data_IF_942750947572
#
_entry.id   IF_942750947572
#
_cell.length_a   1.000
_cell.length_b   1.000
_cell.length_c   1.000
_cell.angle_alpha   90.00
_cell.angle_beta   90.00
_cell.angle_gamma   90.00
#
_symmetry.space_group_name_H-M   'P 1'
#
loop_
_entity.id
_entity.type
_entity.pdbx_description
1 polymer ?
#
# COMPACT_ATOMS: atom_id res chain seq x y z
N UNK A 1 -30.46 -21.58 -1.44
CA UNK A 1 -30.25 -19.63 -0.20
C UNK A 1 -31.53 -20.26 1.03
N UNK A 2 -30.17 -20.53 2.15
CA UNK A 2 -30.09 -20.70 2.92
C UNK A 2 -28.77 -20.45 3.77
N UNK A 3 -28.29 -19.63 3.67
CA UNK A 3 -27.17 -19.62 4.67
C UNK A 3 -26.87 -17.97 5.65
N UNK A 4 -26.85 -18.35 6.99
CA UNK A 4 -26.95 -17.63 7.69
C UNK A 4 -25.16 -16.76 7.73
N UNK A 5 -25.06 -15.75 6.99
CA UNK A 5 -24.02 -15.43 7.00
C UNK A 5 -23.84 -13.68 7.89
N UNK A 6 -22.78 -13.17 8.51
CA UNK A 6 -22.84 -12.44 9.16
C UNK A 6 -21.84 -11.53 8.10
N UNK A 7 -22.49 -10.56 7.92
CA UNK A 7 -21.89 -9.45 7.04
C UNK A 7 -21.70 -7.69 7.37
N UNK A 8 -19.89 -8.18 7.34
CA UNK A 8 -19.43 -6.88 8.17
C UNK A 8 -18.98 -5.75 7.25
N UNK A 9 -18.64 -4.91 8.15
CA UNK A 9 -18.41 -3.58 7.34
C UNK A 9 -17.33 -3.89 6.10
N UNK A 10 -17.24 -3.49 4.64
CA UNK A 10 -15.82 -3.44 3.74
C UNK A 10 -14.82 -3.09 4.46
N UNK A 11 -13.74 -3.56 3.95
CA UNK A 11 -12.29 -3.08 4.61
C UNK A 11 -11.68 -2.46 3.41
N UNK A 12 -11.54 -1.12 3.54
CA UNK A 12 -10.30 -0.75 2.94
C UNK A 12 -9.36 -0.90 2.24
N UNK A 13 -8.43 -1.25 1.20
CA UNK A 13 -7.42 -2.40 0.96
C UNK A 13 -6.34 -0.65 0.81
N UNK A 14 -5.84 -0.26 2.16
CA UNK A 14 -4.87 0.41 2.35
C UNK A 14 -3.36 0.01 1.73
N UNK A 15 -2.44 0.86 1.41
CA UNK A 15 -1.15 0.21 1.38
C UNK A 15 -0.07 0.96 1.94
N UNK A 16 1.24 0.35 2.01
CA UNK A 16 2.32 1.23 2.72
C UNK A 16 3.20 1.43 1.89
N UNK A 17 4.39 2.72 1.89
CA UNK A 17 5.23 3.24 1.07
C UNK A 17 6.12 3.85 1.86
N UNK A 18 7.20 4.36 0.92
CA UNK A 18 8.47 5.15 1.83
C UNK A 18 8.70 6.56 1.47
N UNK A 19 9.00 7.27 2.46
CA UNK A 19 8.93 8.48 1.43
C UNK A 19 10.23 8.72 1.64
N UNK A 20 11.29 8.38 2.38
CA UNK A 20 12.69 8.85 2.32
C UNK A 20 13.86 7.41 2.27
N UNK A 21 15.28 7.58 1.45
CA UNK A 21 15.75 6.42 1.40
C UNK A 21 15.94 6.24 3.12
N UNK A 22 15.92 5.03 3.29
CA UNK A 22 16.57 4.17 4.44
C UNK A 22 17.35 3.46 4.19
N UNK A 23 18.02 2.60 5.28
CA UNK A 23 19.30 1.75 5.23
C UNK A 23 18.52 0.33 6.22
N UNK A 24 18.64 -0.48 6.20
CA UNK A 24 18.47 -1.68 7.49
C UNK A 24 19.36 -2.46 7.07
N UNK A 25 19.61 -2.89 8.48
CA UNK A 25 20.74 -4.31 8.21
C UNK A 25 20.00 -5.57 9.35
N UNK A 26 19.96 -6.42 8.94
CA UNK A 26 19.42 -7.66 9.68
C UNK A 26 20.83 -8.99 9.77
N UNK A 27 21.14 -9.52 10.87
CA UNK A 27 21.91 -10.98 11.11
C UNK A 27 20.89 -11.96 11.66
N UNK A 28 20.76 -12.68 10.95
CA UNK A 28 19.74 -14.28 11.33
C UNK A 28 21.02 -15.31 11.86
N UNK A 29 21.22 -15.31 13.04
CA UNK A 29 21.97 -16.16 13.77
C UNK A 29 20.85 -17.38 14.19
N UNK A 30 21.26 -18.74 13.99
CA UNK A 30 20.10 -19.39 15.04
C UNK A 30 20.43 -21.16 14.85
N UNK A 31 20.26 -21.89 16.01
CA UNK A 31 20.20 -23.11 15.99
C UNK A 31 18.82 -23.90 16.19
N UNK A 32 19.03 -24.55 14.71
CA UNK A 32 17.27 -25.30 14.37
C UNK A 32 17.48 -27.09 14.25
N UNK A 33 17.34 -28.14 15.05
CA UNK A 33 17.19 -28.81 14.76
C UNK A 33 18.57 -29.86 14.73
N UNK A 34 19.89 -29.09 15.79
CA UNK A 34 21.24 -29.19 15.73
C UNK A 34 21.81 -28.59 14.65
N UNK A 35 21.27 -27.62 13.87
CA UNK A 35 22.10 -27.46 12.43
C UNK A 35 22.50 -25.86 13.19
N UNK A 36 23.09 -25.13 12.83
CA UNK A 36 23.58 -23.80 12.58
C UNK A 36 23.17 -22.92 11.48
N UNK A 37 22.50 -22.02 11.38
CA UNK A 37 21.90 -21.36 10.43
C UNK A 37 22.34 -19.93 10.46
N UNK A 38 22.49 -19.31 9.81
CA UNK A 38 23.90 -17.78 9.56
C UNK A 38 23.40 -16.89 8.44
N UNK A 39 22.87 -15.73 8.29
CA UNK A 39 23.08 -15.25 7.03
C UNK A 39 22.67 -13.54 7.95
N UNK A 40 23.82 -12.56 6.99
CA UNK A 40 23.53 -11.34 7.18
C UNK A 40 23.35 -10.30 6.11
N UNK A 41 22.55 -9.31 6.13
CA UNK A 41 22.02 -8.68 5.31
C UNK A 41 21.82 -7.38 5.02
N UNK A 42 22.40 -6.63 4.46
CA UNK A 42 21.98 -4.65 4.36
C UNK A 42 21.59 -4.92 3.22
N UNK A 43 20.12 -3.91 3.61
CA UNK A 43 19.26 -3.59 2.34
C UNK A 43 19.28 -2.04 2.44
N UNK A 44 19.36 -1.33 1.29
CA UNK A 44 18.89 -0.17 0.87
C UNK A 44 17.43 -0.07 0.79
N UNK A 45 16.13 0.61 0.89
CA UNK A 45 14.91 1.12 0.25
C UNK A 45 14.82 2.44 0.09
N UNK A 46 14.22 2.58 -1.09
CA UNK A 46 13.99 4.40 -1.73
C UNK A 46 12.46 4.49 -1.93
N UNK A 47 12.19 5.40 -2.16
CA UNK A 47 10.84 5.83 -3.18
C UNK A 47 10.95 5.29 -4.13
N UNK A 48 9.86 4.98 -4.82
CA UNK A 48 9.83 4.86 -6.51
C UNK A 48 8.61 5.93 -6.87
N UNK A 49 8.25 6.27 -8.09
CA UNK A 49 6.69 6.90 -8.85
C UNK A 49 5.84 6.46 -8.48
N UNK A 50 4.70 7.00 -7.91
CA UNK A 50 3.43 6.45 -7.64
C UNK A 50 3.08 5.80 -9.18
N UNK A 51 2.60 4.14 -8.79
CA UNK A 51 2.35 3.19 -9.67
C UNK A 51 3.57 2.34 -10.51
N UNK A 52 4.62 2.99 -10.22
CA UNK A 52 6.33 2.07 -10.66
C UNK A 52 5.93 0.45 -9.66
N UNK A 53 5.50 0.34 -9.01
CA UNK A 53 5.16 -0.68 -8.42
C UNK A 53 7.04 -1.16 -7.70
N UNK A 54 7.17 -2.29 -6.84
CA UNK A 54 7.96 -2.26 -6.11
C UNK A 54 9.37 -3.23 -7.34
N UNK A 55 10.81 -2.61 -7.23
CA UNK A 55 11.54 -3.28 -7.80
C UNK A 55 12.88 -3.83 -6.70
N UNK A 56 13.02 -4.67 -6.80
CA UNK A 56 13.93 -5.58 -5.56
C UNK A 56 15.73 -5.66 -7.10
N UNK A 57 16.72 -5.14 -6.58
CA UNK A 57 18.19 -5.07 -7.07
C UNK A 57 19.16 -5.22 -6.65
N UNK A 58 20.38 -5.89 -7.01
CA UNK A 58 21.15 -6.11 -6.04
C UNK A 58 22.80 -5.49 -6.63
N UNK A 59 22.71 -4.63 -5.49
CA UNK A 59 24.31 -3.66 -5.71
C UNK A 59 25.59 -4.46 -4.67
N UNK A 60 25.49 -5.63 -5.80
CA UNK A 60 26.48 -6.48 -4.28
C UNK A 60 27.15 -7.57 -5.04
N UNK A 61 28.54 -7.85 -4.48
CA UNK A 61 28.99 -8.57 -5.67
C UNK A 61 28.61 -10.15 -5.36
N UNK A 62 28.63 -11.26 -6.20
CA UNK A 62 28.41 -12.33 -6.24
C UNK A 62 29.55 -13.45 -5.05
N UNK A 63 30.60 -12.77 -4.69
CA UNK A 63 31.40 -13.32 -3.83
C UNK A 63 31.09 -12.95 -2.49
N UNK A 64 30.29 -12.18 -2.35
CA UNK A 64 29.73 -11.59 -0.57
C UNK A 64 28.28 -12.18 -1.05
N UNK A 65 27.63 -12.28 -1.74
CA UNK A 65 26.30 -13.16 -1.90
C UNK A 65 26.09 -14.29 -3.13
N UNK A 66 26.77 -15.64 -3.06
CA UNK A 66 26.57 -15.97 -3.81
C UNK A 66 25.32 -15.98 -4.63
N UNK A 67 25.21 -16.76 -5.82
CA UNK A 67 24.03 -16.18 -6.98
C UNK A 67 23.01 -17.29 -6.31
N UNK A 68 23.22 -18.81 -5.94
CA UNK A 68 22.51 -19.95 -5.32
C UNK A 68 21.66 -19.32 -4.15
N UNK A 69 21.86 -18.10 -3.31
CA UNK A 69 20.71 -17.16 -2.40
C UNK A 69 20.02 -16.32 -2.63
N UNK A 70 20.51 -15.51 -4.11
CA UNK A 70 19.26 -14.46 -4.69
C UNK A 70 18.15 -15.19 -4.75
N UNK A 71 17.63 -15.85 -5.08
CA UNK A 71 16.37 -16.18 -5.23
C UNK A 71 15.85 -16.38 -3.76
N UNK A 72 16.66 -16.70 -3.02
CA UNK A 72 15.84 -16.88 -1.80
C UNK A 72 15.47 -15.47 -0.91
N UNK A 73 16.52 -14.54 -1.39
CA UNK A 73 16.80 -13.58 -0.79
C UNK A 73 15.20 -12.24 -1.69
N UNK A 74 15.30 -12.46 -2.88
CA UNK A 74 13.98 -12.27 -3.73
C UNK A 74 12.82 -12.68 -2.91
N UNK A 75 12.76 -13.36 -2.70
CA UNK A 75 11.64 -14.51 -1.97
C UNK A 75 10.92 -13.63 -1.05
N UNK A 76 11.90 -13.34 0.45
CA UNK A 76 11.75 -13.12 1.54
C UNK A 76 11.74 -11.50 1.34
N UNK A 77 12.28 -11.09 0.27
CA UNK A 77 12.00 -9.46 0.35
C UNK A 77 10.45 -8.92 -0.19
N UNK A 78 10.46 -9.92 -1.51
CA UNK A 78 8.72 -10.25 -1.48
C UNK A 78 7.48 -10.49 -0.76
N UNK A 79 7.83 -10.98 -0.13
CA UNK A 79 6.54 -12.11 1.11
C UNK A 79 6.79 -10.69 2.12
N UNK A 80 7.85 -9.79 2.30
CA UNK A 80 7.96 -8.69 3.72
C UNK A 80 7.19 -7.55 2.68
N UNK A 81 7.55 -6.93 1.38
CA UNK A 81 6.77 -6.33 0.84
C UNK A 81 5.36 -6.39 0.94
N UNK A 82 4.75 -7.40 0.67
CA UNK A 82 2.97 -8.15 1.08
C UNK A 82 2.71 -7.99 2.40
N UNK A 83 3.39 -8.03 3.19
CA UNK A 83 2.93 -8.54 4.91
C UNK A 83 2.93 -6.90 5.39
N UNK A 84 3.92 -5.82 5.09
CA UNK A 84 4.19 -4.30 5.72
C UNK A 84 4.57 -4.53 6.24
N UNK A 85 5.16 -3.24 7.12
CA UNK A 85 5.37 -2.94 8.28
C UNK A 85 5.00 -1.75 9.28
N UNK A 86 3.97 -0.92 8.77
CA UNK A 86 3.35 -0.54 10.21
C UNK A 86 2.02 -0.45 10.12
N UNK A 87 1.39 -1.14 9.25
CA UNK A 87 -0.24 -1.50 9.77
C UNK A 87 -0.36 -2.74 9.01
N UNK A 88 0.18 -3.31 8.28
CA UNK A 88 0.58 -4.75 7.92
C UNK A 88 -0.22 -4.75 6.28
N UNK A 89 0.00 -3.53 5.65
CA UNK A 89 -0.64 -3.99 4.48
C UNK A 89 0.62 -3.88 3.36
N UNK A 90 0.22 -4.12 2.16
CA UNK A 90 1.43 -4.38 0.99
C UNK A 90 2.14 -2.96 1.15
N UNK A 91 3.28 -3.05 0.47
CA UNK A 91 4.31 -2.32 0.73
C UNK A 91 4.34 -1.91 -1.00
N UNK A 92 4.02 -0.66 -1.64
CA UNK A 92 4.03 -0.52 -3.00
C UNK A 92 5.24 0.33 -3.26
N UNK A 93 5.36 0.91 -4.77
CA UNK A 93 6.12 2.04 -4.91
C UNK A 93 7.51 2.07 -4.16
N UNK A 94 8.28 0.80 -4.21
CA UNK A 94 9.33 0.99 -3.15
C UNK A 94 10.57 0.74 -3.73
N UNK A 95 11.95 0.89 -4.09
CA UNK A 95 12.73 0.11 -4.39
C UNK A 95 13.75 -0.20 -3.54
N UNK A 96 14.26 -1.85 -3.45
CA UNK A 96 14.70 -2.33 -2.90
C UNK A 96 16.10 -2.93 -3.45
N UNK A 97 17.19 -2.26 -2.74
CA UNK A 97 18.60 -2.71 -3.35
C UNK A 97 19.52 -3.64 -2.32
N UNK A 98 19.88 -4.69 -2.57
CA UNK A 98 20.89 -5.03 -1.21
C UNK A 98 22.28 -4.86 -1.54
N UNK A 99 22.65 -4.11 -0.57
CA UNK A 99 23.76 -3.85 -0.90
C UNK A 99 25.17 -4.10 0.24
N UNK A 100 24.68 -4.92 0.54
CA UNK A 100 25.20 -5.58 1.58
C UNK A 100 25.27 -7.47 2.11
N UNK A 101 26.41 -8.08 2.65
CA UNK A 101 25.97 -9.35 3.27
C UNK A 101 26.85 -9.45 4.11
N UNK A 102 26.91 -10.88 4.80
CA UNK A 102 27.67 -11.57 5.31
C UNK A 102 27.54 -13.35 5.30
N UNK A 103 28.11 -13.90 4.65
CA UNK A 103 27.67 -15.90 4.50
C UNK A 103 28.91 -16.13 5.69
N UNK A 104 28.48 -17.69 5.40
CA UNK A 104 29.19 -18.42 6.32
C UNK A 104 28.94 -19.95 5.70
N UNK A 105 30.56 -20.89 5.77
CA UNK A 105 30.94 -21.54 4.40
C UNK A 105 29.72 -22.56 4.98
N UNK A 106 29.56 -23.15 6.23
CA UNK A 106 28.75 -24.40 6.54
C UNK A 106 27.51 -23.90 7.22
N UNK A 107 27.16 -22.69 7.16
CA UNK A 107 25.93 -22.16 8.31
C UNK A 107 24.79 -21.85 7.60
N UNK A 108 25.69 -21.17 6.40
CA UNK A 108 25.01 -20.11 5.31
C UNK A 108 24.05 -21.07 4.51
N UNK A 109 22.49 -21.26 4.88
CA UNK A 109 21.25 -21.79 3.77
C UNK A 109 20.50 -20.47 3.14
N UNK A 110 19.57 -21.14 2.32
CA UNK A 110 18.62 -20.40 1.81
C UNK A 110 17.59 -19.66 2.95
N UNK A 111 17.36 -20.20 3.57
CA UNK A 111 16.39 -20.42 4.75
C UNK A 111 16.84 -19.00 5.13
N UNK A 112 17.99 -19.32 5.93
CA UNK A 112 18.46 -18.41 6.60
C UNK A 112 18.28 -16.94 6.04
N UNK A 113 18.99 -16.79 4.47
CA UNK A 113 18.58 -16.10 3.58
C UNK A 113 17.23 -15.11 3.28
N UNK A 114 16.65 -15.87 3.39
CA UNK A 114 15.16 -15.34 3.36
C UNK A 114 14.78 -14.54 4.81
N UNK A 115 14.73 -15.30 5.53
CA UNK A 115 14.71 -14.83 7.14
C UNK A 115 15.37 -13.49 7.42
N UNK A 116 16.23 -13.69 7.02
CA UNK A 116 17.59 -12.22 7.18
C UNK A 116 16.61 -11.09 6.44
N UNK A 117 16.45 -11.48 4.90
CA UNK A 117 15.35 -10.95 4.23
C UNK A 117 14.19 -9.85 4.95
N UNK A 118 13.79 -10.61 5.22
CA UNK A 118 12.07 -10.09 5.53
C UNK A 118 12.30 -8.95 7.04
N UNK A 119 13.69 -9.29 7.64
CA UNK A 119 13.97 -8.67 8.82
C UNK A 119 14.73 -7.34 8.68
N UNK A 120 15.64 -7.44 7.67
CA UNK A 120 16.22 -6.69 7.21
C UNK A 120 15.60 -5.15 6.46
N UNK A 121 14.32 -6.10 5.94
CA UNK A 121 13.43 -5.11 5.13
C UNK A 121 12.67 -4.34 6.10
N UNK A 122 12.31 -4.88 6.82
CA UNK A 122 11.53 -4.27 8.19
C UNK A 122 12.28 -2.87 8.94
N UNK A 123 13.87 -3.41 9.20
CA UNK A 123 14.50 -2.28 9.89
C UNK A 123 14.66 -1.46 8.66
N UNK A 124 14.84 -1.56 7.18
CA UNK A 124 15.37 -0.56 6.07
C UNK A 124 13.89 0.11 6.32
N UNK A 125 12.91 -0.03 6.05
CA UNK A 125 11.70 0.59 6.04
C UNK A 125 11.45 1.15 7.17
N UNK A 126 11.51 0.90 8.45
CA UNK A 126 11.43 1.61 9.90
C UNK A 126 12.64 3.21 9.61
N UNK A 127 13.40 3.21 8.91
CA UNK A 127 14.80 4.38 8.74
C UNK A 127 14.32 5.17 7.71
N UNK A 128 13.32 4.42 6.92
CA UNK A 128 12.93 5.14 5.28
C UNK A 128 11.99 6.10 5.65
N UNK A 129 11.28 6.29 6.86
CA UNK A 129 9.75 7.05 7.05
C UNK A 129 8.64 5.93 6.28
N UNK A 130 8.42 5.30 6.76
CA UNK A 130 6.90 4.76 6.20
C UNK A 130 5.80 5.09 6.41
N UNK A 131 4.58 5.14 5.23
CA UNK A 131 3.56 6.18 5.21
C UNK A 131 2.60 5.41 4.92
N UNK A 132 1.43 5.72 5.31
CA UNK A 132 -0.01 4.96 4.90
C UNK A 132 -0.78 5.58 3.63
N UNK A 133 -0.82 5.01 2.71
CA UNK A 133 -1.34 5.42 1.47
C UNK A 133 -3.23 4.58 1.64
N UNK A 134 -3.65 5.48 0.93
CA UNK A 134 -5.50 4.80 0.30
C UNK A 134 -5.85 5.41 -0.68
N UNK A 135 -6.30 4.02 -1.10
CA UNK A 135 -6.96 4.03 -2.52
C UNK A 135 -8.22 5.35 -2.20
N UNK A 136 -7.49 6.47 -4.27
CA UNK A 136 -8.53 7.54 -4.25
C UNK A 136 -9.44 6.64 -5.78
N UNK A 137 -10.42 7.60 -5.59
CA UNK A 137 -11.64 6.73 -6.44
C UNK A 137 -12.03 8.36 -7.33
N UNK A 138 -11.96 7.77 -8.85
CA UNK A 138 -12.74 8.78 -9.56
C UNK A 138 -13.97 8.13 -9.62
N UNK A 139 -15.01 9.43 -9.39
CA UNK A 139 -16.23 9.25 -9.11
C UNK A 139 -16.47 10.50 -10.18
N UNK A 140 -17.74 10.30 -10.90
CA UNK A 140 -18.49 10.49 -12.08
C UNK A 140 -19.90 10.34 -11.49
N UNK A 141 -20.22 11.69 -11.18
CA UNK A 141 -21.81 11.81 -10.80
C UNK A 141 -22.80 12.61 -11.68
N UNK A 142 -23.51 11.67 -12.57
CA UNK A 142 -24.54 12.49 -12.76
C UNK A 142 -25.77 13.26 -12.61
N UNK A 143 -26.21 14.09 -12.36
CA UNK A 143 -27.04 15.13 -11.46
C UNK A 143 -28.09 15.84 -12.04
N UNK A 144 -29.18 16.37 -12.11
CA UNK A 144 -29.97 17.48 -12.63
C UNK A 144 -29.43 18.42 -11.91
N UNK A 145 -28.99 20.20 -12.42
CA UNK A 145 -28.50 21.39 -12.02
C UNK A 145 -29.30 21.69 -10.80
N UNK A 146 -30.22 21.72 -10.38
CA UNK A 146 -31.03 21.91 -8.84
C UNK A 146 -30.66 20.96 -8.05
N UNK A 147 -29.58 19.88 -8.02
CA UNK A 147 -29.40 19.41 -7.40
C UNK A 147 -27.62 19.77 -7.09
N UNK A 148 -26.89 20.13 -8.37
CA UNK A 148 -25.43 20.16 -7.99
C UNK A 148 -25.19 20.63 -6.96
N UNK A 149 -25.45 21.72 -6.71
CA UNK A 149 -24.94 22.14 -4.65
C UNK A 149 -24.79 21.54 -3.79
N UNK A 150 -25.73 20.73 -3.78
CA UNK A 150 -26.05 19.57 -2.21
C UNK A 150 -25.01 18.34 -2.92
N UNK A 151 -24.84 17.86 -3.77
CA UNK A 151 -23.63 17.05 -4.89
C UNK A 151 -22.26 17.39 -3.91
N UNK A 152 -21.92 18.46 -4.69
CA UNK A 152 -20.81 19.07 -4.46
C UNK A 152 -20.40 19.92 -2.80
N UNK A 153 -21.77 20.07 -2.10
CA UNK A 153 -21.85 20.43 -0.67
C UNK A 153 -21.14 18.88 -0.25
N UNK A 154 -21.37 17.42 -0.35
CA UNK A 154 -21.83 16.19 0.17
C UNK A 154 -20.05 16.22 -0.51
N UNK A 155 -19.68 15.99 -1.26
CA UNK A 155 -18.25 15.88 -1.91
C UNK A 155 -16.92 16.05 -1.18
N UNK A 156 -17.37 17.68 -1.20
CA UNK A 156 -16.01 18.60 -0.34
C UNK A 156 -16.33 17.74 1.08
N UNK A 157 -17.34 17.51 1.92
CA UNK A 157 -17.59 17.22 3.27
C UNK A 157 -16.67 15.32 3.41
N UNK A 158 -16.84 14.74 2.61
CA UNK A 158 -15.94 13.47 2.10
C UNK A 158 -14.17 13.66 1.48
N UNK A 159 -13.80 14.62 2.07
CA UNK A 159 -12.32 15.13 1.10
C UNK A 159 -12.73 15.29 -0.16
N UNK A 160 -13.25 15.34 -0.98
CA UNK A 160 -13.45 15.15 -2.57
C UNK A 160 -13.52 16.27 -2.66
N UNK A 161 -12.08 15.86 -4.25
CA UNK A 161 -11.51 17.41 -5.00
C UNK A 161 -12.19 17.09 -6.20
N UNK A 162 -13.44 18.50 -6.64
CA UNK A 162 -13.76 18.45 -7.68
C UNK A 162 -12.40 18.89 -8.40
N UNK A 163 -13.12 17.91 -10.24
CA UNK A 163 -12.14 17.88 -11.24
C UNK A 163 -12.30 18.91 -12.20
N UNK A 164 -13.57 18.49 -12.12
CA UNK A 164 -14.76 19.31 -13.74
C UNK A 164 -16.06 18.76 -13.41
N UNK A 165 -17.09 19.97 -13.82
CA UNK A 165 -18.14 19.84 -14.02
C UNK A 165 -18.77 20.13 -15.43
N UNK A 166 -19.07 19.54 -16.23
CA UNK A 166 -19.28 19.79 -17.41
C UNK A 166 -21.23 19.22 -17.70
N UNK A 167 -21.56 20.26 -18.35
CA UNK A 167 -23.11 20.58 -18.95
C UNK A 167 -23.31 19.42 -19.91
N UNK A 168 -24.41 18.55 -19.75
CA UNK A 168 -24.48 17.70 -20.42
C UNK A 168 -25.95 17.15 -20.95
N UNK A 169 -26.69 18.03 -21.89
CA UNK A 169 -28.26 18.07 -21.95
C UNK A 169 -28.49 18.85 -21.19
N UNK A 170 -29.64 17.83 -20.22
CA UNK A 170 -30.54 18.85 -18.86
C UNK A 170 -30.03 18.21 -17.71
N UNK A 171 -28.62 17.84 -18.20
CA UNK A 171 -27.38 17.33 -16.95
C UNK A 171 -26.34 17.96 -16.69
N UNK A 172 -25.41 18.13 -15.42
CA UNK A 172 -24.32 17.71 -14.65
C UNK A 172 -24.05 16.80 -15.03
N UNK A 173 -22.66 16.91 -15.06
CA UNK A 173 -22.08 15.48 -14.79
C UNK A 173 -20.75 16.11 -13.82
N UNK A 174 -20.48 15.67 -12.84
CA UNK A 174 -19.64 16.14 -11.54
C UNK A 174 -18.43 14.84 -11.55
N UNK A 175 -16.96 15.38 -12.02
CA UNK A 175 -16.03 14.57 -11.77
C UNK A 175 -14.95 14.80 -10.24
N UNK A 176 -15.01 13.65 -9.30
CA UNK A 176 -14.23 14.55 -8.47
C UNK A 176 -12.95 13.20 -7.97
N UNK A 177 -11.95 13.45 -7.30
CA UNK A 177 -11.48 12.53 -6.39
C UNK A 177 -12.16 12.04 -5.02
N UNK A 178 -12.14 11.07 -4.73
CA UNK A 178 -12.80 10.82 -3.52
C UNK A 178 -12.32 9.71 -2.91
N UNK A 179 -11.54 9.50 -1.36
CA UNK A 179 -11.09 8.29 -1.01
C UNK A 179 -12.09 7.48 -1.05
N UNK A 180 -11.84 6.07 -1.30
CA UNK A 180 -12.83 5.03 -1.10
C UNK A 180 -13.41 4.61 -0.08
N UNK A 181 -12.96 4.82 1.69
CA UNK A 181 -12.77 5.33 2.82
C UNK A 181 -13.83 5.86 2.94
N UNK A 182 -14.20 7.17 2.30
CA UNK A 182 -15.58 7.91 2.57
C UNK A 182 -16.87 7.85 1.87
N UNK A 183 -16.69 6.91 0.92
CA UNK A 183 -18.09 6.39 0.02
C UNK A 183 -18.98 5.20 -0.46
N UNK A 184 -18.71 4.89 1.20
CA UNK A 184 -19.23 3.13 1.46
C UNK A 184 -20.64 4.21 1.72
N UNK A 185 -21.39 3.24 1.22
CA UNK A 185 -22.91 3.69 1.09
C UNK A 185 -23.39 4.40 0.28
N UNK A 186 -22.41 5.40 -0.95
CA UNK A 186 -22.94 6.60 -1.43
C UNK A 186 -23.93 6.51 -1.85
N UNK A 187 -24.18 5.74 -2.65
CA UNK A 187 -25.31 5.13 -3.24
C UNK A 187 -26.69 5.91 -2.48
N UNK A 188 -26.90 5.49 -1.39
CA UNK A 188 -28.49 5.54 -0.59
C UNK A 188 -27.81 7.58 -0.18
N UNK A 189 -26.51 7.55 0.18
CA UNK A 189 -26.88 9.51 0.61
C UNK A 189 -26.93 10.11 -0.78
N UNK A 190 -26.33 9.38 -2.21
CA UNK A 190 -27.05 10.41 -3.32
C UNK A 190 -28.34 10.14 -3.52
N UNK A 191 -29.24 9.02 -3.03
CA UNK A 191 -30.40 9.16 -3.63
C UNK A 191 -31.19 10.17 -2.90
N UNK A 192 -30.87 10.25 -1.64
CA UNK A 192 -31.27 11.13 -0.36
C UNK A 192 -31.18 12.26 -1.08
N UNK A 193 -29.93 12.77 -1.52
CA UNK A 193 -29.67 14.32 -1.78
C UNK A 193 -30.10 14.69 -2.75
N UNK A 194 -30.64 13.70 -3.93
CA UNK A 194 -30.99 13.92 -5.46
C UNK A 194 -32.30 13.60 -5.73
N UNK A 195 -33.25 13.37 -4.69
CA UNK A 195 -34.66 12.51 -4.58
C UNK A 195 -34.23 11.22 -5.72
N UNK A 196 -33.59 10.84 -6.08
CA UNK A 196 -33.18 9.48 -6.47
C UNK A 196 -33.24 10.09 -8.22
N UNK A 197 -32.87 11.00 -8.12
CA UNK A 197 -32.65 11.66 -9.76
C UNK A 197 -31.33 11.69 -10.20
N UNK A 198 -30.30 11.42 -9.80
CA UNK A 198 -28.47 11.21 -9.69
C UNK A 198 -28.34 10.08 -9.88
N UNK A 199 -27.35 9.58 -10.63
CA UNK A 199 -26.60 8.13 -10.65
C UNK A 199 -24.99 8.46 -10.55
N UNK A 200 -24.49 7.62 -10.25
CA UNK A 200 -22.57 8.04 -10.25
C UNK A 200 -22.17 6.09 -10.63
N UNK A 201 -20.48 6.48 -11.17
CA UNK A 201 -19.96 5.77 -11.60
C UNK A 201 -18.50 5.53 -10.43
N UNK A 202 -18.08 4.67 -9.97
CA UNK A 202 -16.60 5.01 -9.37
C UNK A 202 -15.28 3.72 -10.24
N UNK A 203 -14.00 4.86 -10.57
CA UNK A 203 -13.15 3.66 -10.89
C UNK A 203 -11.81 3.85 -9.79
N UNK A 204 -10.78 2.82 -9.68
CA UNK A 204 -9.71 3.22 -9.35
C UNK A 204 -8.80 4.11 -10.19
N UNK A 205 -7.96 5.45 -9.04
CA UNK A 205 -7.29 5.78 -10.08
C UNK A 205 -5.96 6.12 -9.48
N UNK A 206 -5.66 6.10 -8.03
CA UNK A 206 -3.89 6.16 -7.23
C UNK A 206 -4.16 6.14 -6.04
N UNK A 207 -3.29 5.67 -5.53
CA UNK A 207 -3.28 5.59 -4.03
C UNK A 207 -2.52 7.15 -3.61
N UNK A 208 -2.91 7.91 -2.33
CA UNK A 208 -2.26 8.96 -1.82
C UNK A 208 -2.27 8.90 -0.34
N UNK A 209 -1.36 9.65 0.02
CA UNK A 209 -0.90 9.49 1.35
C UNK A 209 -2.19 9.59 2.38
N UNK A 210 -2.10 9.13 3.05
CA UNK A 210 -3.65 9.19 4.24
C UNK A 210 -3.16 10.84 5.01
N UNK A 211 -4.30 11.28 5.80
CA UNK A 211 -3.78 12.71 6.91
C UNK A 211 -3.33 12.05 7.33
N UNK A 212 -2.09 12.93 8.11
CA UNK A 212 -1.96 12.34 9.75
C UNK A 212 -2.24 12.33 10.58
N UNK A 213 -3.51 13.37 10.82
CA UNK A 213 -4.48 13.12 11.48
C UNK A 213 -5.64 11.67 11.76
N UNK A 214 -5.36 11.38 10.80
CA UNK A 214 -6.30 10.01 10.74
C UNK A 214 -5.44 8.54 10.46
N UNK A 215 -4.07 8.92 10.38
CA UNK A 215 -3.19 7.96 10.08
C UNK A 215 -3.30 6.82 11.37
N UNK A 216 -3.20 7.47 12.91
CA UNK A 216 -3.33 6.86 13.77
C UNK A 216 -4.42 6.01 14.12
N UNK A 217 -5.81 6.40 13.82
CA UNK A 217 -7.16 6.13 13.93
C UNK A 217 -7.20 4.67 13.11
N UNK A 218 -6.55 4.50 12.38
CA UNK A 218 -6.56 3.29 11.17
C UNK A 218 -5.39 2.54 11.63
N UNK A 219 -3.89 2.50 11.85
CA UNK A 219 -3.38 1.76 12.57
C UNK A 219 -4.04 0.95 13.64
N UNK A 220 -4.53 2.01 14.52
CA UNK A 220 -5.49 1.02 15.79
C UNK A 220 -6.37 0.22 15.76
N UNK A 221 -6.75 0.32 14.37
CA UNK A 221 -7.77 -0.56 14.46
C UNK A 221 -7.74 -1.88 14.30
#
# INVERSE_FOLDING_TARGET
YKVQANAGRPMVAYRESVSKKGEGRFTFEREIGGENLFASLTLQVAPAAAGAGNTIDFDVSTSIIPTEYRKGIEEGIADALLTGVLGNFAIIDTKVTVIGGQTHATDSSEVAFRSAAVMALRDAVGHAGPILLEPIMLLEIETPEEHLGDVMGDLNSRRGRIREIKATNDLQVVQADVPLAEVFGYATSLRSLTKGRASYTMEPQAFEPVPASMENSILNR
#
